data_IF_706900805639
#
_entry.id   IF_706900805639
#
_cell.length_a   1.000
_cell.length_b   1.000
_cell.length_c   1.000
_cell.angle_alpha   90.00
_cell.angle_beta   90.00
_cell.angle_gamma   90.00
#
_symmetry.space_group_name_H-M   'P 1'
#
loop_
_entity.id
_entity.type
_entity.pdbx_description
1 polymer ?
#
# COMPACT_ATOMS: atom_id res chain seq x y z
N UNK A 1 13.04 10.91 21.25
CA UNK A 1 12.61 10.67 19.60
C UNK A 1 11.69 9.17 19.91
N UNK A 2 10.44 9.43 19.53
CA UNK A 2 9.65 8.12 19.30
C UNK A 2 10.33 6.44 18.67
N UNK A 3 10.74 5.74 19.38
CA UNK A 3 11.06 4.39 18.53
C UNK A 3 10.55 4.64 17.91
N UNK A 4 10.32 3.94 16.31
CA UNK A 4 9.72 3.61 15.21
C UNK A 4 9.29 2.19 15.49
N UNK A 5 8.75 1.04 14.44
CA UNK A 5 7.79 0.28 14.31
C UNK A 5 8.98 -0.50 14.46
N UNK A 6 9.11 -1.55 15.31
CA UNK A 6 9.30 -3.15 15.72
C UNK A 6 8.52 -3.79 15.45
N UNK A 7 9.29 -5.45 15.13
CA UNK A 7 8.72 -6.18 14.05
C UNK A 7 7.16 -6.79 15.21
N UNK A 8 7.02 -7.02 16.22
CA UNK A 8 5.72 -7.12 17.17
C UNK A 8 5.14 -6.36 16.82
N UNK A 9 5.03 -4.83 16.58
CA UNK A 9 3.55 -4.03 16.87
C UNK A 9 3.56 -3.87 14.90
N UNK A 10 4.38 -4.52 13.79
CA UNK A 10 4.10 -4.56 12.39
C UNK A 10 3.18 -5.66 12.52
N UNK A 11 3.71 -6.62 12.83
CA UNK A 11 2.88 -8.19 13.12
C UNK A 11 1.64 -8.08 13.70
N UNK A 12 1.55 -7.37 14.72
CA UNK A 12 0.34 -6.92 15.38
C UNK A 12 -0.63 -6.17 14.64
N UNK A 13 -0.03 -5.44 13.77
CA UNK A 13 -0.58 -4.68 12.75
C UNK A 13 -1.11 -5.28 11.82
N UNK A 14 -0.29 -5.93 11.35
CA UNK A 14 -0.42 -6.99 9.91
C UNK A 14 -1.44 -8.36 10.55
N UNK A 15 -1.62 -8.53 11.78
CA UNK A 15 -2.49 -9.58 11.89
C UNK A 15 -3.79 -9.36 11.69
N UNK A 16 -4.15 -7.84 12.77
CA UNK A 16 -5.08 -7.00 12.42
C UNK A 16 -6.02 -6.92 11.51
N UNK A 17 -5.40 -6.48 10.61
CA UNK A 17 -5.71 -6.15 9.16
C UNK A 17 -6.30 -7.10 8.36
N UNK A 18 -5.24 -8.69 8.64
CA UNK A 18 -5.62 -10.05 8.15
C UNK A 18 -6.79 -10.56 8.54
N UNK A 19 -6.64 -10.70 9.80
CA UNK A 19 -8.76 -10.56 10.66
C UNK A 19 -9.60 -9.62 10.81
N UNK A 20 -9.50 -8.72 10.10
CA UNK A 20 -10.32 -7.81 10.10
C UNK A 20 -10.78 -7.27 11.58
N UNK A 21 -10.09 -6.78 12.21
CA UNK A 21 -10.11 -6.63 13.81
C UNK A 21 -9.67 -5.20 13.82
N UNK A 22 -11.07 -4.17 13.87
CA UNK A 22 -10.82 -2.59 14.05
C UNK A 22 -10.43 -2.26 15.69
N UNK A 23 -10.71 -2.95 16.51
CA UNK A 23 -10.04 -2.91 17.64
C UNK A 23 -8.94 -3.25 17.96
N UNK A 24 -8.13 -4.61 17.72
CA UNK A 24 -7.03 -4.63 17.76
C UNK A 24 -5.82 -3.82 16.56
N UNK A 25 -6.80 -3.30 15.43
CA UNK A 25 -6.03 -2.35 14.73
C UNK A 25 -5.54 -1.11 15.18
N UNK A 26 -6.46 -0.69 15.91
CA UNK A 26 -6.35 0.39 16.48
C UNK A 26 -5.56 0.89 18.18
N UNK A 27 -5.74 -0.50 18.41
CA UNK A 27 -4.85 -0.52 19.33
C UNK A 27 -2.83 -0.97 18.99
N UNK A 28 -3.24 -1.72 17.81
CA UNK A 28 -1.42 -1.86 17.32
C UNK A 28 -1.15 -0.40 16.97
N UNK A 29 -1.50 0.44 16.11
CA UNK A 29 -1.38 2.05 15.74
C UNK A 29 -0.92 2.30 17.07
N UNK A 30 -0.83 2.88 18.32
CA UNK A 30 -0.71 3.00 19.52
C UNK A 30 1.19 2.85 19.77
N UNK A 31 1.37 1.67 18.94
CA UNK A 31 2.67 1.16 19.36
C UNK A 31 3.80 1.84 18.76
N UNK A 32 3.41 2.58 17.71
CA UNK A 32 4.35 3.20 16.25
C UNK A 32 3.77 4.80 16.25
N UNK A 33 4.43 5.49 15.12
CA UNK A 33 4.08 6.51 14.65
C UNK A 33 3.39 6.23 12.94
N UNK A 34 2.37 6.80 13.19
CA UNK A 34 1.18 6.69 12.08
C UNK A 34 1.53 6.93 10.81
N UNK A 35 2.42 8.30 10.80
CA UNK A 35 3.06 8.38 9.54
C UNK A 35 4.04 7.07 8.79
N UNK A 36 4.30 6.14 9.02
CA UNK A 36 5.22 5.16 8.98
C UNK A 36 4.23 3.69 8.47
N UNK A 37 3.17 3.87 7.95
CA UNK A 37 1.56 3.32 7.99
C UNK A 37 0.28 3.62 7.33
N UNK A 38 0.47 4.74 6.93
CA UNK A 38 -1.00 5.46 6.51
C UNK A 38 -1.68 4.90 5.50
N UNK A 39 -0.84 3.89 4.30
CA UNK A 39 -1.26 3.48 2.96
C UNK A 39 -1.62 2.13 3.33
N UNK A 40 -0.99 1.46 4.21
CA UNK A 40 -1.15 0.17 5.05
C UNK A 40 -2.36 -0.16 6.01
N UNK A 41 -2.34 0.55 6.51
CA UNK A 41 -3.75 0.75 7.59
C UNK A 41 -4.87 1.66 7.42
N UNK A 42 -4.85 2.48 6.35
CA UNK A 42 -5.52 3.52 6.31
C UNK A 42 -6.94 3.19 6.02
N UNK A 43 -7.44 1.91 5.46
CA UNK A 43 -8.53 1.26 4.71
C UNK A 43 -9.37 0.73 5.80
N UNK A 44 -8.29 0.36 7.11
CA UNK A 44 -9.11 -0.38 8.09
C UNK A 44 -9.07 0.86 9.24
N UNK A 45 -8.27 1.66 8.86
CA UNK A 45 -9.07 3.02 9.95
C UNK A 45 -9.73 3.56 9.41
N UNK A 46 -10.52 4.23 8.16
CA UNK A 46 -11.12 4.24 7.39
C UNK A 46 -12.86 3.54 7.70
N UNK A 47 -12.41 2.19 7.70
CA UNK A 47 -13.48 1.17 7.96
C UNK A 47 -13.88 1.15 9.44
N UNK A 48 -13.56 1.23 10.37
CA UNK A 48 -13.28 1.27 11.93
C UNK A 48 -13.94 2.80 12.37
N UNK A 49 -13.59 3.76 11.22
CA UNK A 49 -14.36 5.25 11.69
C UNK A 49 -15.90 5.22 11.22
N UNK A 50 -16.09 4.65 10.09
CA UNK A 50 -17.50 4.23 9.61
C UNK A 50 -18.33 3.77 10.19
N UNK A 51 -17.96 2.36 11.29
CA UNK A 51 -18.39 2.08 12.29
C UNK A 51 -18.77 3.01 13.38
N UNK A 52 -18.12 4.00 14.00
CA UNK A 52 -18.09 4.52 15.19
C UNK A 52 -17.14 3.97 16.18
N UNK A 53 -16.36 2.78 15.69
CA UNK A 53 -15.69 2.38 17.04
C UNK A 53 -15.23 3.54 17.91
N UNK A 54 -14.83 3.11 19.19
CA UNK A 54 -14.45 3.79 20.13
C UNK A 54 -13.00 4.20 19.68
N UNK A 55 -12.39 5.38 19.64
CA UNK A 55 -11.21 5.81 19.23
C UNK A 55 -10.94 6.17 17.72
N UNK A 56 -11.74 5.92 16.63
CA UNK A 56 -11.75 5.45 15.29
C UNK A 56 -11.91 6.51 14.58
N UNK A 57 -12.59 7.62 15.23
CA UNK A 57 -12.46 9.10 14.44
C UNK A 57 -11.43 10.02 15.08
N UNK A 58 -10.90 9.61 16.07
CA UNK A 58 -9.31 10.73 16.20
C UNK A 58 -8.41 10.16 15.32
N UNK A 59 -8.53 8.76 15.42
CA UNK A 59 -7.03 8.07 14.49
C UNK A 59 -7.65 8.39 13.34
N UNK A 60 -8.65 8.33 12.31
CA UNK A 60 -9.19 9.03 11.02
C UNK A 60 -8.75 10.30 11.30
N UNK A 61 -8.82 11.28 11.67
CA UNK A 61 -8.17 12.68 11.73
C UNK A 61 -6.83 12.71 11.97
N UNK A 62 -6.30 11.73 12.67
CA UNK A 62 -4.72 12.12 12.54
C UNK A 62 -3.97 11.42 11.76
N UNK A 63 -4.72 10.84 10.91
CA UNK A 63 -4.14 9.63 9.30
C UNK A 63 -4.51 10.87 8.37
N UNK A 64 -5.84 11.58 8.40
CA UNK A 64 -5.89 12.57 7.74
C UNK A 64 -5.15 13.68 7.31
N UNK A 65 -4.51 14.29 8.94
CA UNK A 65 -3.31 15.67 8.85
C UNK A 65 -2.59 14.63 7.98
N UNK A 66 -1.97 13.91 8.89
CA UNK A 66 -0.61 13.03 8.18
C UNK A 66 -0.33 13.30 6.43
N UNK A 67 -1.30 12.55 6.23
CA UNK A 67 -1.96 12.87 4.32
C UNK A 67 -1.58 13.63 3.77
N UNK A 68 -2.40 14.79 4.78
CA UNK A 68 -2.20 15.98 3.82
C UNK A 68 -1.01 16.57 3.93
N UNK A 69 0.07 16.36 5.32
CA UNK A 69 1.09 17.12 5.32
C UNK A 69 2.35 16.45 4.41
N UNK A 70 2.40 15.51 4.61
CA UNK A 70 3.32 14.93 3.15
C UNK A 70 3.04 14.90 1.85
N UNK A 71 1.75 14.48 1.68
CA UNK A 71 1.24 15.01 -0.19
C UNK A 71 1.59 13.75 -0.96
N UNK A 72 2.13 12.69 -0.41
CA UNK A 72 2.28 11.73 -1.48
C UNK A 72 1.57 11.57 -2.49
N UNK A 73 2.08 10.92 -3.64
CA UNK A 73 0.88 10.13 -4.35
C UNK A 73 0.29 8.90 -3.98
N UNK A 74 -1.38 8.82 -3.88
CA UNK A 74 -2.10 8.33 -3.27
C UNK A 74 -2.58 8.76 -2.26
N UNK A 75 -1.48 10.01 -1.47
CA UNK A 75 -2.69 10.56 -0.28
C UNK A 75 -3.83 11.23 -0.39
N UNK A 76 -4.27 11.66 -1.50
CA UNK A 76 -5.48 12.42 -1.47
C UNK A 76 -6.47 11.32 -1.88
N UNK A 77 -6.74 10.59 -2.24
CA UNK A 77 -7.03 9.44 -2.45
C UNK A 77 -7.60 8.79 -1.08
N UNK A 78 -6.75 8.61 -0.41
CA UNK A 78 -6.90 8.22 0.83
C UNK A 78 -7.38 9.05 1.61
N UNK A 79 -7.43 10.40 1.37
CA UNK A 79 -7.87 11.39 2.27
C UNK A 79 -9.53 11.53 1.75
N UNK A 80 -9.68 11.38 0.81
CA UNK A 80 -10.71 11.42 0.25
C UNK A 80 -11.93 10.45 0.57
N UNK A 81 -11.27 8.64 1.24
CA UNK A 81 -11.99 8.10 1.72
C UNK A 81 -12.15 8.45 2.98
N UNK A 82 -11.15 8.94 4.34
CA UNK A 82 -11.83 9.65 5.35
C UNK A 82 -12.97 10.36 5.31
N UNK A 83 -13.14 11.57 4.52
CA UNK A 83 -13.82 11.92 4.46
C UNK A 83 -15.11 12.06 4.17
N UNK A 84 -15.06 10.41 2.77
CA UNK A 84 -16.36 10.30 2.84
C UNK A 84 -16.83 8.97 4.33
N UNK A 85 -15.76 8.10 4.65
CA UNK A 85 -16.05 7.78 6.21
C UNK A 85 -16.66 8.61 7.26
N UNK A 86 -16.36 9.85 7.21
CA UNK A 86 -17.17 10.73 7.74
C UNK A 86 -18.53 11.16 7.73
N UNK A 87 -18.51 11.24 6.41
CA UNK A 87 -19.98 12.29 6.09
C UNK A 87 -20.06 13.35 5.54
N UNK A 88 -18.33 13.58 5.38
CA UNK A 88 -18.66 15.27 4.86
C UNK A 88 -17.90 15.73 3.40
N UNK A 89 -17.98 14.06 2.43
CA UNK A 89 -17.56 14.79 1.17
C UNK A 89 -18.59 14.03 -0.14
N UNK A 90 -18.58 14.28 -1.06
CA UNK A 90 -19.66 13.75 -2.23
C UNK A 90 -18.33 12.35 -1.95
N UNK A 91 -18.63 11.08 -2.66
CA UNK A 91 -18.13 9.80 -2.89
C UNK A 91 -17.20 10.02 -3.90
N UNK A 92 -16.02 9.67 -4.49
CA UNK A 92 -15.47 9.64 -5.78
C UNK A 92 -16.20 8.94 -6.73
N UNK A 93 -17.29 8.76 -8.20
CA UNK A 93 -17.59 7.89 -8.34
C UNK A 93 -16.53 6.69 -9.18
N UNK A 94 -15.64 6.01 -8.25
CA UNK A 94 -14.80 5.04 -8.39
C UNK A 94 -15.33 3.43 -8.28
N UNK A 95 -15.24 2.84 -9.29
CA UNK A 95 -16.18 1.60 -8.67
C UNK A 95 -15.16 0.80 -7.67
N UNK A 96 -15.52 0.03 -6.57
CA UNK A 96 -14.76 -0.84 -5.63
C UNK A 96 -14.21 -1.79 -6.19
N UNK A 97 -12.93 -2.46 -5.93
CA UNK A 97 -12.05 -3.65 -6.54
C UNK A 97 -11.75 -4.52 -5.70
N UNK A 98 -11.85 -5.78 -5.24
CA UNK A 98 -11.03 -6.31 -4.25
C UNK A 98 -10.01 -6.67 -4.52
N UNK A 99 -8.30 -5.74 -4.78
CA UNK A 99 -7.26 -5.75 -5.13
C UNK A 99 -6.12 -5.76 -4.48
N UNK A 100 -5.60 -6.62 -3.84
CA UNK A 100 -4.32 -6.05 -2.88
C UNK A 100 -3.35 -5.18 -3.84
N UNK A 101 -3.24 -4.34 -2.73
CA UNK A 101 -2.43 -3.01 -3.13
C UNK A 101 -0.99 -3.28 -3.15
N UNK A 102 -0.15 -4.45 -2.31
CA UNK A 102 1.01 -5.03 -2.00
C UNK A 102 1.51 -5.45 -3.36
N UNK A 103 0.55 -7.07 -4.20
CA UNK A 103 0.23 -7.19 -5.08
C UNK A 103 0.48 -6.18 -6.35
N UNK A 104 -0.96 -5.25 -6.40
CA UNK A 104 -0.65 -4.53 -7.48
C UNK A 104 0.33 -3.27 -7.59
N UNK A 105 1.29 -3.20 -6.43
CA UNK A 105 2.35 -2.62 -6.49
C UNK A 105 4.14 -3.29 -7.34
N UNK A 106 4.03 -4.22 -6.74
CA UNK A 106 4.70 -5.48 -7.37
C UNK A 106 4.79 -5.45 -9.00
N UNK A 107 3.40 -5.13 -9.45
CA UNK A 107 3.52 -4.99 -11.08
C UNK A 107 3.80 -3.81 -11.75
N UNK A 108 3.14 -3.23 -10.80
CA UNK A 108 3.63 -1.49 -11.61
C UNK A 108 5.29 -1.29 -11.25
N UNK A 109 5.41 -1.81 -10.21
CA UNK A 109 7.20 -1.48 -10.00
C UNK A 109 8.15 -2.01 -10.59
N UNK A 110 7.94 -3.25 -11.49
CA UNK A 110 8.64 -3.48 -12.36
C UNK A 110 9.45 -3.87 -13.27
N UNK A 111 10.27 -4.21 -13.83
CA UNK A 111 10.91 -3.80 -15.23
C UNK A 111 9.90 -4.23 -16.51
N UNK A 112 10.16 -2.73 -17.36
CA UNK A 112 9.11 -3.02 -18.26
C UNK A 112 9.31 -4.20 -19.28
N UNK A 113 10.44 -4.58 -19.22
CA UNK A 113 10.71 -6.12 -19.86
C UNK A 113 10.65 -7.07 -19.16
N UNK A 114 10.15 -7.31 -17.93
CA UNK A 114 10.24 -8.48 -17.34
C UNK A 114 8.52 -8.74 -16.21
N UNK A 115 8.12 -7.40 -16.22
CA UNK A 115 7.04 -7.13 -15.19
C UNK A 115 5.11 -6.67 -15.70
N UNK A 116 4.72 -6.19 -15.39
CA UNK A 116 3.63 -6.09 -15.57
C UNK A 116 2.36 -7.33 -15.57
N UNK A 117 1.54 -7.26 -15.81
CA UNK A 117 0.07 -8.25 -15.65
C UNK A 117 -1.49 -7.87 -15.82
N UNK A 118 -2.18 -8.49 -15.23
CA UNK A 118 -3.61 -7.82 -15.85
C UNK A 118 -4.00 -8.23 -14.11
N UNK A 119 -5.34 -7.77 -14.11
CA UNK A 119 -6.20 -7.91 -12.66
C UNK A 119 -7.44 -8.30 -13.25
N UNK A 120 -8.10 -9.52 -12.79
CA UNK A 120 -9.28 -10.09 -13.01
C UNK A 120 -10.26 -9.20 -11.92
N UNK A 121 -11.50 -8.45 -13.06
CA UNK A 121 -11.92 -7.29 -12.58
C UNK A 121 -13.19 -7.81 -11.47
N UNK A 122 -13.79 -9.14 -11.72
CA UNK A 122 -14.85 -10.20 -10.82
C UNK A 122 -13.90 -10.62 -9.19
N UNK A 123 -12.56 -10.93 -9.48
CA UNK A 123 -12.10 -11.46 -8.51
C UNK A 123 -11.52 -10.97 -7.20
N UNK A 124 -10.39 -9.05 -8.50
CA UNK A 124 -9.43 -8.88 -7.37
C UNK A 124 -7.72 -9.18 -7.90
N UNK A 125 -7.97 -10.52 -7.97
CA UNK A 125 -6.77 -10.87 -8.27
C UNK A 125 -5.72 -10.48 -9.61
N UNK A 126 -4.27 -9.99 -9.18
CA UNK A 126 -3.26 -10.01 -9.77
C UNK A 126 -2.53 -10.72 -10.10
N UNK A 127 -2.16 -10.74 -11.71
CA UNK A 127 -1.99 -11.83 -12.34
C UNK A 127 -0.13 -11.53 -13.33
N UNK A 128 0.86 -11.67 -12.79
CA UNK A 128 2.13 -11.22 -13.70
C UNK A 128 1.72 -11.81 -14.97
N UNK A 129 2.51 -10.64 -15.96
CA UNK A 129 2.45 -11.48 -17.40
C UNK A 129 2.92 -12.63 -17.89
N UNK A 130 4.17 -13.28 -16.82
CA UNK A 130 4.93 -14.14 -17.55
C UNK A 130 4.45 -15.45 -16.69
N UNK A 131 3.34 -15.74 -16.12
CA UNK A 131 2.52 -16.80 -15.57
C UNK A 131 2.22 -17.87 -16.45
N UNK A 132 2.18 -17.20 -17.69
CA UNK A 132 1.59 -18.11 -19.27
C UNK A 132 2.47 -19.54 -19.37
N UNK A 133 3.65 -19.64 -18.30
CA UNK A 133 4.82 -20.26 -19.35
C UNK A 133 4.47 -22.18 -18.66
N UNK A 134 3.48 -22.53 -18.27
CA UNK A 134 3.51 -23.54 -17.70
C UNK A 134 2.09 -24.36 -18.48
N UNK A 135 2.53 -24.89 -19.44
CA UNK A 135 1.60 -25.76 -20.37
C UNK A 135 1.14 -25.67 -21.87
N UNK A 136 1.28 -26.39 -23.26
CA UNK A 136 1.05 -26.28 -24.04
C UNK A 136 -0.23 -27.18 -24.34
N UNK A 137 -1.38 -26.00 -23.85
CA UNK A 137 -2.91 -26.54 -23.91
C UNK A 137 -3.56 -25.47 -22.89
N UNK A 138 -3.14 -24.16 -22.38
CA UNK A 138 -4.12 -23.43 -22.15
C UNK A 138 -4.87 -22.24 -23.35
N UNK A 139 -6.00 -22.65 -23.81
CA UNK A 139 -6.62 -21.87 -24.67
C UNK A 139 -6.68 -20.07 -24.46
N UNK A 140 -5.94 -19.88 -25.12
CA UNK A 140 -4.97 -18.21 -26.12
C UNK A 140 -6.47 -17.77 -27.09
N UNK A 141 -7.24 -18.26 -26.35
CA UNK A 141 -9.33 -17.60 -27.13
C UNK A 141 -9.43 -17.30 -26.48
N UNK A 142 -10.05 -17.56 -25.39
CA UNK A 142 -11.18 -16.48 -24.40
C UNK A 142 -10.39 -15.22 -23.52
N UNK A 143 -9.64 -15.00 -23.85
CA UNK A 143 -7.95 -14.32 -22.62
C UNK A 143 -7.96 -12.45 -23.08
N UNK A 144 -8.66 -11.97 -23.90
CA UNK A 144 -8.99 -10.79 -24.07
C UNK A 144 -10.15 -9.90 -24.16
N UNK A 145 -11.44 -10.55 -22.90
CA UNK A 145 -12.62 -10.11 -22.63
C UNK A 145 -12.36 -8.55 -21.42
N UNK A 146 -12.52 -7.30 -22.30
CA UNK A 146 -12.13 -6.30 -21.41
C UNK A 146 -13.08 -5.97 -20.52
N UNK A 147 -14.16 -6.74 -20.38
CA UNK A 147 -15.00 -6.80 -18.99
C UNK A 147 -14.62 -7.24 -18.04
N UNK A 148 -13.77 -8.12 -18.39
CA UNK A 148 -12.80 -9.06 -17.30
C UNK A 148 -11.59 -8.60 -16.92
N UNK A 149 -10.60 -8.00 -17.61
CA UNK A 149 -9.40 -8.16 -17.51
C UNK A 149 -9.23 -6.63 -17.46
N UNK A 150 -8.56 -5.79 -16.35
CA UNK A 150 -7.89 -4.65 -16.62
C UNK A 150 -6.07 -4.79 -16.19
N UNK A 151 -5.81 -4.35 -17.44
CA UNK A 151 -3.90 -4.28 -17.79
C UNK A 151 -3.31 -3.38 -16.78
N UNK A 152 -2.27 -4.28 -16.51
CA UNK A 152 -1.26 -3.33 -15.41
C UNK A 152 -0.09 -3.14 -16.07
N UNK A 153 0.65 -1.94 -16.31
CA UNK A 153 1.68 -1.95 -16.71
C UNK A 153 3.01 -1.94 -15.60
N UNK A 154 4.23 -2.36 -16.17
CA UNK A 154 5.47 -1.99 -15.52
C UNK A 154 5.78 -0.63 -15.68
N UNK A 155 5.74 -0.25 -14.23
CA UNK A 155 6.01 1.70 -15.02
C UNK A 155 7.59 1.90 -14.47
N UNK A 156 8.33 0.74 -14.53
CA UNK A 156 10.26 0.88 -14.01
C UNK A 156 10.49 1.73 -12.97
N UNK A 157 11.93 1.86 -12.78
CA UNK A 157 12.54 1.88 -12.56
C UNK A 157 12.82 3.53 -11.47
N UNK A 158 12.01 4.73 -12.40
CA UNK A 158 12.01 5.85 -12.20
C UNK A 158 11.78 5.93 -10.51
N UNK A 159 10.44 5.13 -10.06
CA UNK A 159 9.21 5.69 -8.67
C UNK A 159 10.44 5.31 -7.69
N UNK A 160 10.94 4.00 -7.75
CA UNK A 160 12.07 3.11 -6.98
C UNK A 160 13.71 3.78 -6.89
N UNK A 161 13.71 4.62 -7.84
CA UNK A 161 14.73 5.55 -7.38
C UNK A 161 14.63 6.87 -6.88
N UNK A 162 13.65 7.34 -7.13
CA UNK A 162 13.28 8.59 -6.61
C UNK A 162 13.21 8.40 -4.64
N UNK A 163 12.41 7.14 -4.60
CA UNK A 163 12.45 6.41 -3.50
C UNK A 163 13.55 6.62 -2.52
N UNK A 164 14.75 5.82 -2.99
CA UNK A 164 15.82 5.96 -2.63
C UNK A 164 16.53 7.26 -1.98
N UNK A 165 16.23 8.33 -3.14
CA UNK A 165 16.57 9.62 -3.33
C UNK A 165 15.71 10.53 -1.82
N UNK A 166 15.18 10.01 -1.53
CA UNK A 166 13.25 10.81 -0.65
C UNK A 166 14.65 9.97 0.65
N UNK A 167 14.67 8.81 1.11
CA UNK A 167 15.15 8.35 1.88
C UNK A 167 16.33 8.62 2.46
N UNK A 168 16.85 9.10 1.78
CA UNK A 168 18.70 9.33 1.91
C UNK A 168 18.59 10.92 2.68
N UNK A 169 17.07 11.62 2.05
CA UNK A 169 17.57 12.86 2.78
C UNK A 169 16.70 12.42 3.86
N UNK A 170 15.96 11.89 4.65
CA UNK A 170 15.18 11.50 5.80
C UNK A 170 16.36 10.52 6.83
N UNK A 171 17.51 10.48 6.35
CA UNK A 171 18.61 9.42 6.67
C UNK A 171 18.92 10.55 7.97
N UNK A 172 19.20 10.74 9.22
CA UNK A 172 20.04 11.49 10.17
C UNK A 172 21.17 11.15 10.31
N UNK A 173 21.59 10.24 10.15
CA UNK A 173 23.00 9.70 10.08
C UNK A 173 23.80 10.31 8.73
N UNK A 174 24.44 11.23 8.85
CA UNK A 174 25.05 11.67 7.95
C UNK A 174 26.30 11.07 7.33
N UNK A 175 27.02 10.16 8.38
CA UNK A 175 27.97 9.24 7.48
C UNK A 175 27.24 8.00 6.57
N UNK A 176 25.95 7.33 6.95
CA UNK A 176 25.06 6.46 6.47
C UNK A 176 24.72 7.19 4.96
N UNK A 177 24.00 8.35 5.06
CA UNK A 177 23.27 9.09 4.39
C UNK A 177 24.03 9.45 2.95
N UNK A 178 25.43 10.15 3.94
CA UNK A 178 26.80 10.23 2.57
C UNK A 178 27.26 9.13 1.86
N UNK A 179 27.31 7.59 2.30
CA UNK A 179 27.51 5.99 1.80
C UNK A 179 26.47 5.73 0.83
N UNK A 180 25.01 6.02 1.18
CA UNK A 180 23.85 5.93 -0.13
C UNK A 180 23.76 6.63 -0.99
N UNK A 181 24.25 7.96 -1.10
CA UNK A 181 24.48 9.32 -1.64
C UNK A 181 25.41 8.53 -2.81
N UNK A 182 26.85 8.22 -2.77
CA UNK A 182 27.21 7.55 -3.72
C UNK A 182 27.44 6.59 -3.88
N UNK A 183 26.19 5.61 -3.43
CA UNK A 183 25.71 3.95 -3.75
C UNK A 183 24.72 4.10 -4.54
N UNK A 184 23.96 5.12 -4.74
CA UNK A 184 22.79 5.16 -6.07
C UNK A 184 23.13 6.07 -7.38
N UNK A 185 24.64 6.42 -7.50
CA UNK A 185 25.13 6.77 -8.39
C UNK A 185 25.14 5.93 -10.09
N UNK A 186 24.69 6.17 -10.97
CA UNK A 186 24.67 5.04 -12.21
C UNK A 186 24.61 3.75 -12.20
N UNK A 187 24.82 2.61 -13.34
CA UNK A 187 24.47 1.42 -13.60
C UNK A 187 24.85 0.47 -11.91
N UNK A 188 23.56 -0.27 -11.32
CA UNK A 188 23.06 -1.16 -10.00
C UNK A 188 23.17 -0.49 -9.54
N UNK A 189 22.51 1.25 -8.79
CA UNK A 189 22.28 2.12 -7.97
C UNK A 189 21.24 0.87 -7.03
N UNK A 190 20.15 0.35 -7.28
CA UNK A 190 19.49 -0.50 -6.19
C UNK A 190 20.06 -1.37 -5.64
N UNK A 191 20.97 -2.11 -6.28
CA UNK A 191 21.98 -3.35 -5.66
C UNK A 191 22.64 -2.66 -4.55
N UNK A 192 23.59 -1.95 -4.94
CA UNK A 192 24.43 -0.80 -4.15
C UNK A 192 23.63 -0.29 -2.42
N UNK A 193 23.01 0.12 -2.92
CA UNK A 193 21.88 1.01 -1.97
C UNK A 193 21.25 -0.06 -1.24
N UNK A 194 20.81 -1.20 -1.21
CA UNK A 194 20.77 -2.69 -0.63
C UNK A 194 21.42 -3.13 0.21
N UNK A 195 22.99 -3.59 -0.56
CA UNK A 195 24.13 -3.98 0.02
C UNK A 195 24.44 -2.73 1.02
N UNK A 196 24.39 -1.16 0.77
CA UNK A 196 24.71 -0.32 2.21
C UNK A 196 24.05 -0.67 3.54
N UNK A 197 22.68 -0.60 2.75
CA UNK A 197 22.05 -1.07 4.40
C UNK A 197 21.39 -2.36 4.76
N UNK A 198 22.62 -3.31 4.36
CA UNK A 198 22.18 -4.83 4.32
C UNK A 198 23.10 -4.78 5.98
N UNK A 199 24.12 -4.12 6.24
CA UNK A 199 24.81 -4.02 7.34
C UNK A 199 24.34 -3.17 8.65
N UNK A 200 23.01 -2.85 8.33
CA UNK A 200 22.23 -2.37 9.29
C UNK A 200 20.50 -2.80 9.47
N UNK A 201 20.02 -3.87 9.83
CA UNK A 201 18.75 -4.18 9.73
C UNK A 201 17.77 -3.47 10.28
N UNK A 202 18.07 -2.03 10.98
CA UNK A 202 17.22 -1.01 11.57
C UNK A 202 16.89 -0.28 10.30
N UNK A 203 17.99 -0.03 9.20
CA UNK A 203 17.80 0.82 8.54
C UNK A 203 17.16 0.39 7.16
N UNK A 204 17.31 -0.68 7.00
CA UNK A 204 17.40 -2.19 5.98
C UNK A 204 15.23 -2.14 6.11
N UNK A 205 15.17 -2.32 7.29
CA UNK A 205 13.56 -2.61 7.40
C UNK A 205 12.93 -0.43 7.90
N UNK A 206 13.71 0.26 8.17
CA UNK A 206 12.88 1.34 7.55
C UNK A 206 13.02 1.73 6.16
N UNK A 207 14.07 1.52 5.36
CA UNK A 207 14.06 1.53 4.09
C UNK A 207 13.10 0.88 3.31
N UNK A 208 12.64 -0.27 3.81
CA UNK A 208 11.64 -0.98 3.23
C UNK A 208 10.03 -0.79 3.33
N UNK A 209 10.29 -0.63 4.86
CA UNK A 209 8.35 0.47 5.04
C UNK A 209 8.28 1.79 4.55
N UNK A 210 9.52 2.60 4.39
CA UNK A 210 9.08 3.95 3.62
C UNK A 210 9.22 3.19 2.19
N UNK A 211 9.31 2.31 1.62
CA UNK A 211 8.96 2.16 0.02
C UNK A 211 7.87 1.43 -0.45
N UNK A 212 7.73 0.12 0.48
CA UNK A 212 6.16 0.09 0.60
C UNK A 212 5.31 1.36 0.98
N UNK A 213 5.20 1.90 1.78
CA UNK A 213 4.30 2.66 2.01
C UNK A 213 4.39 3.71 0.32
N UNK A 214 5.32 3.77 -0.08
CA UNK A 214 4.84 4.76 -1.04
C UNK A 214 4.46 4.13 -2.38
N UNK A 215 5.16 2.98 -2.40
CA UNK A 215 4.40 1.87 -3.83
C UNK A 215 2.38 1.80 -3.52
N UNK A 216 2.33 1.34 -2.18
CA UNK A 216 0.68 1.52 -1.80
C UNK A 216 -0.03 2.59 -2.41
N UNK A 217 0.64 4.04 -1.98
CA UNK A 217 -0.02 4.73 -2.33
C UNK A 217 0.21 5.17 -4.15
N UNK A 218 0.98 4.57 -4.75
CA UNK A 218 1.61 4.90 -6.21
C UNK A 218 0.20 3.67 -7.15
N UNK A 219 -0.01 2.45 -6.34
CA UNK A 219 -0.62 1.54 -6.97
C UNK A 219 -2.36 2.01 -6.63
N UNK A 220 -2.73 2.89 -5.29
CA UNK A 220 -4.00 3.34 -5.35
C UNK A 220 -4.25 4.61 -6.19
N UNK A 221 -3.05 5.52 -6.52
CA UNK A 221 -3.86 6.62 -6.99
C UNK A 221 -3.83 5.71 -8.92
N UNK A 222 -2.77 5.24 -9.11
CA UNK A 222 -2.97 4.21 -10.59
C UNK A 222 -4.77 3.42 -10.06
N UNK A 223 -5.12 2.75 -9.66
CA UNK A 223 -6.59 2.31 -9.44
C UNK A 223 -7.23 3.53 -9.65
N UNK A 224 -7.40 4.55 -9.24
CA UNK A 224 -8.34 5.65 -9.38
C UNK A 224 -7.89 6.15 -10.66
N UNK A 225 -6.72 6.52 -11.17
CA UNK A 225 -6.77 6.51 -12.64
C UNK A 225 -7.47 5.81 -13.57
N UNK A 226 -7.45 4.51 -13.15
CA UNK A 226 -8.07 3.31 -13.77
C UNK A 226 -10.14 3.52 -13.22
N UNK A 227 -9.91 4.58 -13.03
CA UNK A 227 -11.84 4.25 -12.38
C UNK A 227 -12.05 3.46 -10.93
N UNK A 228 -11.23 2.65 -10.43
CA UNK A 228 -11.42 1.99 -9.37
C UNK A 228 -10.72 2.70 -8.39
N UNK A 229 -11.30 1.70 -7.24
CA UNK A 229 -10.52 2.03 -5.72
C UNK A 229 -10.41 0.76 -5.03
N UNK A 230 -9.70 0.46 -3.75
CA UNK A 230 -9.78 -0.58 -2.93
C UNK A 230 -11.30 -0.74 -2.26
N UNK A 231 -11.42 -2.15 -2.31
CA UNK A 231 -12.92 -2.45 -2.07
C UNK A 231 -12.83 -1.83 -0.07
N UNK A 232 -14.23 -1.61 0.25
CA UNK A 232 -14.12 -1.48 1.69
C UNK A 232 -14.81 -2.89 2.45
N UNK A 233 -13.98 -3.34 2.93
CA UNK A 233 -14.73 -4.31 3.80
C UNK A 233 -15.58 -3.85 5.39
N UNK A 234 -16.60 -3.99 4.41
CA UNK A 234 -17.75 -3.49 5.99
C UNK A 234 -18.11 -4.70 6.35
N UNK A 235 -17.75 -4.14 7.84
CA UNK A 235 -17.54 -5.89 9.03
C UNK A 235 -19.62 -5.53 8.69
N UNK A 236 -19.77 -6.45 8.50
CA UNK A 236 -21.52 -6.84 8.12
C UNK A 236 -21.57 -7.65 9.47
N UNK A 237 -22.17 -6.57 10.65
CA UNK A 237 -22.11 -7.57 11.64
C UNK A 237 -22.40 -9.07 11.80
N UNK A 238 -22.71 -9.61 12.69
CA UNK A 238 -23.12 -11.06 12.52
C UNK A 238 -24.53 -10.42 13.11
N UNK A 239 -25.58 -10.44 11.95
CA UNK A 239 -26.69 -10.50 12.27
C UNK A 239 -27.41 -11.18 13.58
N UNK A 240 -27.42 -10.46 14.82
CA UNK A 240 -28.61 -10.96 15.99
C UNK A 240 -30.03 -11.94 15.58
N UNK A 241 -29.69 -12.89 14.58
CA UNK A 241 -31.08 -13.43 14.60
C UNK A 241 -30.83 -14.89 13.83
N UNK A 242 -30.67 -15.90 14.50
CA UNK A 242 -31.00 -17.02 14.34
C UNK A 242 -31.02 -18.08 15.65
N UNK A 243 -31.71 -17.45 17.03
CA UNK A 243 -32.16 -18.26 17.82
C UNK A 243 -33.82 -19.14 17.56
N UNK A 244 -34.01 -19.60 16.98
CA UNK A 244 -35.05 -20.73 17.02
C UNK A 244 -34.51 -21.70 17.54
#
# INVERSE_FOLDING_TARGET
>A
MVEGWGEDGLRALRGALHTQDGVALLAALRRGPVREVLQLAGDGVAGAAAQGLPGAAEMAALFLGALQERGFRGDEELADRFRAATGDAAIPLLRPLAVDLETLAMLLEGDPAESGGRIDLSTGECWPAFTDELGPGSEAEEDDDPERWLYVPALGSRAGYRDMELFIDEVGDAALAGRLRIAIGGRGAFRRFKDVLAGDERSWSRYHRFSDERQRGRARAWLAEEGYCPHITFFVEPSPGSFL
#
